data_IF_258304500168
#
_entry.id   IF_258304500168
#
_cell.length_a   1.000
_cell.length_b   1.000
_cell.length_c   1.000
_cell.angle_alpha   90.00
_cell.angle_beta   90.00
_cell.angle_gamma   90.00
#
_symmetry.space_group_name_H-M   'P 1'
#
loop_
_entity.id
_entity.type
_entity.pdbx_description
1 polymer ?
#
# COMPACT_ATOMS: atom_id res chain seq x y z
N UNK A 1 7.94 -51.84 -32.99
CA UNK A 1 7.08 -50.86 -32.86
C UNK A 1 6.57 -49.72 -31.75
N UNK A 2 6.46 -50.97 -30.75
CA UNK A 2 6.27 -50.66 -29.12
C UNK A 2 7.59 -49.61 -28.39
N UNK A 3 8.44 -49.55 -28.85
CA UNK A 3 9.75 -48.97 -28.12
C UNK A 3 9.67 -47.35 -29.04
N UNK A 4 9.15 -47.64 -30.09
CA UNK A 4 9.09 -46.34 -31.00
C UNK A 4 7.83 -45.73 -30.20
N UNK A 5 6.37 -46.27 -29.94
CA UNK A 5 5.42 -45.59 -28.75
C UNK A 5 5.43 -45.73 -27.76
N UNK A 6 6.74 -46.02 -26.98
CA UNK A 6 6.55 -45.96 -25.69
C UNK A 6 8.01 -44.34 -25.49
N UNK A 7 9.04 -44.42 -25.94
CA UNK A 7 9.33 -43.02 -26.02
C UNK A 7 8.30 -42.02 -26.75
N UNK A 8 7.56 -42.11 -27.73
CA UNK A 8 6.61 -40.61 -27.93
C UNK A 8 5.71 -40.06 -27.11
N UNK A 9 4.93 -41.74 -25.98
CA UNK A 9 4.22 -41.21 -25.08
C UNK A 9 5.13 -40.27 -23.57
N UNK A 10 6.61 -40.72 -23.30
CA UNK A 10 7.65 -39.47 -22.68
C UNK A 10 7.76 -38.48 -22.91
N UNK A 11 7.76 -38.42 -23.88
CA UNK A 11 7.67 -36.99 -24.68
C UNK A 11 6.80 -36.22 -24.95
N UNK A 12 5.74 -36.94 -24.79
CA UNK A 12 4.51 -36.34 -24.51
C UNK A 12 3.72 -35.90 -23.34
N UNK A 13 4.01 -36.38 -22.16
CA UNK A 13 4.43 -36.46 -20.91
C UNK A 13 5.39 -35.21 -20.44
N UNK A 14 6.60 -35.37 -21.38
CA UNK A 14 7.65 -34.34 -20.98
C UNK A 14 7.70 -32.75 -21.12
N UNK A 15 6.45 -32.62 -22.45
CA UNK A 15 6.15 -31.72 -23.27
C UNK A 15 4.98 -30.92 -22.24
N UNK A 16 3.90 -31.78 -21.92
CA UNK A 16 2.94 -31.17 -20.89
C UNK A 16 3.38 -30.21 -19.66
N UNK A 17 4.51 -31.22 -19.00
CA UNK A 17 5.31 -30.71 -18.23
C UNK A 17 5.64 -29.23 -18.05
N UNK A 18 6.23 -29.63 -19.18
CA UNK A 18 7.01 -28.21 -19.71
C UNK A 18 5.82 -26.94 -19.94
N UNK A 19 4.93 -27.56 -20.67
CA UNK A 19 3.57 -26.24 -20.65
C UNK A 19 2.96 -26.11 -19.45
N UNK A 20 3.00 -26.78 -18.62
CA UNK A 20 2.65 -26.34 -16.95
C UNK A 20 3.46 -25.50 -16.48
N UNK A 21 4.91 -25.75 -16.46
CA UNK A 21 5.84 -24.95 -16.31
C UNK A 21 5.84 -23.59 -16.75
N UNK A 22 5.43 -24.04 -17.92
CA UNK A 22 4.58 -21.99 -18.80
C UNK A 22 3.85 -21.00 -18.35
N UNK A 23 3.01 -21.74 -17.88
CA UNK A 23 1.49 -21.71 -17.53
C UNK A 23 1.97 -20.90 -16.18
N UNK A 24 2.42 -21.78 -15.12
CA UNK A 24 3.10 -20.93 -13.61
C UNK A 24 3.75 -20.01 -13.76
N UNK A 25 4.27 -19.97 -14.72
CA UNK A 25 5.85 -18.83 -14.85
C UNK A 25 4.68 -17.36 -15.27
N UNK A 26 4.10 -17.56 -16.42
CA UNK A 26 2.69 -16.49 -17.03
C UNK A 26 2.37 -15.88 -15.93
N UNK A 27 1.71 -16.67 -14.76
CA UNK A 27 0.63 -16.35 -13.68
C UNK A 27 1.56 -15.51 -12.99
N UNK A 28 2.62 -15.53 -12.88
CA UNK A 28 3.71 -15.14 -11.77
C UNK A 28 4.36 -13.87 -12.08
N UNK A 29 3.81 -13.39 -13.86
CA UNK A 29 4.02 -11.95 -13.71
C UNK A 29 3.40 -11.04 -14.68
N UNK A 30 3.30 -9.71 -13.28
CA UNK A 30 2.13 -9.27 -13.65
C UNK A 30 1.71 -8.77 -14.66
N UNK A 31 2.44 -8.70 -15.91
CA UNK A 31 2.58 -7.54 -16.98
C UNK A 31 1.90 -8.54 -18.23
N UNK A 32 1.94 -10.07 -17.42
CA UNK A 32 1.22 -11.22 -18.68
C UNK A 32 -0.29 -11.65 -17.93
N UNK A 33 -0.58 -10.94 -16.89
CA UNK A 33 -2.32 -11.43 -16.15
C UNK A 33 -2.55 -10.50 -16.96
N UNK A 34 -4.09 -11.02 -17.28
CA UNK A 34 -5.16 -10.77 -18.16
C UNK A 34 -5.68 -11.60 -19.12
N UNK A 35 -7.11 -11.72 -19.86
CA UNK A 35 -7.40 -12.18 -20.80
C UNK A 35 -6.87 -12.14 -22.36
N UNK A 36 -6.83 -11.34 -22.48
CA UNK A 36 -5.76 -10.64 -23.87
C UNK A 36 -4.19 -11.07 -24.07
N UNK A 37 -3.95 -11.33 -22.72
CA UNK A 37 -2.07 -11.71 -22.24
C UNK A 37 -2.16 -13.24 -22.23
N UNK A 38 -3.21 -13.71 -21.72
CA UNK A 38 -2.76 -15.18 -21.55
C UNK A 38 -2.24 -15.83 -22.92
N UNK A 39 -2.69 -15.31 -23.89
CA UNK A 39 -2.22 -15.97 -25.24
C UNK A 39 -0.59 -15.63 -25.99
N UNK A 40 -0.01 -14.78 -24.97
CA UNK A 40 1.52 -15.08 -25.04
C UNK A 40 1.89 -16.03 -25.40
N UNK A 41 3.05 -15.67 -26.60
CA UNK A 41 4.01 -16.97 -26.74
C UNK A 41 5.04 -17.33 -25.38
N UNK A 42 5.36 -18.58 -26.03
CA UNK A 42 6.83 -18.79 -25.04
C UNK A 42 8.44 -17.89 -25.30
N UNK A 43 7.93 -17.26 -26.78
CA UNK A 43 9.12 -16.13 -26.09
C UNK A 43 9.14 -14.77 -25.25
N UNK A 44 7.64 -14.42 -25.64
CA UNK A 44 7.48 -13.39 -24.87
C UNK A 44 7.56 -13.70 -23.57
N UNK A 45 6.92 -14.91 -23.16
CA UNK A 45 6.78 -15.36 -21.71
C UNK A 45 8.19 -15.31 -21.08
N UNK A 46 9.34 -15.62 -21.67
CA UNK A 46 10.69 -15.99 -21.42
C UNK A 46 11.17 -14.46 -21.23
N UNK A 47 10.77 -12.99 -22.55
CA UNK A 47 11.43 -11.99 -22.00
C UNK A 47 11.06 -11.17 -21.51
N UNK A 48 9.60 -11.58 -20.65
CA UNK A 48 8.83 -10.90 -19.89
C UNK A 48 9.41 -10.85 -18.65
N UNK A 49 9.40 -12.75 -18.21
CA UNK A 49 10.42 -12.88 -17.39
C UNK A 49 11.24 -12.16 -16.66
N UNK A 50 12.65 -12.35 -17.80
CA UNK A 50 13.74 -11.76 -17.71
C UNK A 50 13.69 -10.11 -17.27
N UNK A 51 12.57 -9.59 -18.12
CA UNK A 51 12.63 -7.57 -17.78
C UNK A 51 12.06 -7.66 -16.24
N UNK A 52 11.29 -8.77 -16.02
CA UNK A 52 10.66 -8.54 -14.59
C UNK A 52 11.52 -8.84 -13.48
N UNK A 53 12.73 -9.80 -13.23
CA UNK A 53 13.65 -10.35 -12.78
C UNK A 53 14.54 -8.73 -12.65
N UNK A 54 14.58 -8.35 -13.75
CA UNK A 54 15.56 -7.14 -13.92
C UNK A 54 14.74 -5.85 -13.12
N UNK A 55 13.79 -5.60 -12.97
CA UNK A 55 13.11 -4.46 -12.60
C UNK A 55 12.79 -4.64 -11.21
N UNK A 56 12.55 -6.35 -10.76
CA UNK A 56 12.29 -6.47 -9.36
C UNK A 56 13.81 -6.45 -8.30
N UNK A 57 14.69 -6.66 -8.62
CA UNK A 57 15.89 -6.28 -8.64
C UNK A 57 16.66 -4.89 -8.49
N UNK A 58 16.42 -4.37 -9.42
CA UNK A 58 16.29 -2.53 -9.01
C UNK A 58 15.38 -1.78 -8.11
N UNK A 59 14.50 -2.36 -8.28
CA UNK A 59 13.00 -1.96 -6.97
C UNK A 59 14.04 -2.57 -5.93
N UNK A 60 13.88 -4.07 -4.99
CA UNK A 60 14.47 -4.22 -4.03
C UNK A 60 14.96 -3.46 -3.67
N UNK A 61 16.51 -3.24 -4.92
CA UNK A 61 17.45 -2.63 -4.28
C UNK A 61 17.32 -1.08 -4.09
N UNK A 62 16.39 -0.12 -4.30
CA UNK A 62 15.65 1.26 -3.84
C UNK A 62 15.42 1.06 -2.77
N UNK A 63 14.21 0.21 -2.49
CA UNK A 63 13.94 -0.23 -1.09
C UNK A 63 14.38 -0.45 0.46
N UNK A 64 15.85 -1.29 -0.10
CA UNK A 64 16.82 -1.05 0.83
C UNK A 64 17.57 -0.11 0.76
N UNK A 65 17.72 0.38 0.27
CA UNK A 65 18.24 2.34 -0.23
C UNK A 65 17.28 2.98 1.36
N UNK A 66 16.30 3.24 0.71
CA UNK A 66 15.74 3.64 1.64
C UNK A 66 15.04 3.16 3.05
N UNK A 67 15.10 1.94 3.39
CA UNK A 67 15.53 1.21 5.01
C UNK A 67 16.44 1.80 5.56
N UNK A 68 17.93 1.72 4.59
CA UNK A 68 18.99 2.24 5.05
C UNK A 68 19.10 3.80 5.37
N UNK A 69 18.73 4.43 5.13
CA UNK A 69 18.24 6.07 5.25
C UNK A 69 17.48 6.18 6.19
N UNK A 70 16.25 5.67 6.51
CA UNK A 70 15.19 5.59 7.43
C UNK A 70 15.76 5.73 8.49
N UNK A 71 16.34 4.06 8.63
CA UNK A 71 17.75 3.62 9.79
C UNK A 71 18.27 4.83 9.90
N UNK A 72 19.28 5.36 9.72
CA UNK A 72 20.15 6.43 9.78
C UNK A 72 19.48 8.02 10.08
N UNK A 73 17.92 7.80 9.44
CA UNK A 73 17.20 9.13 10.15
C UNK A 73 16.57 8.70 11.72
N UNK A 74 16.17 7.53 12.00
CA UNK A 74 15.93 7.13 13.19
C UNK A 74 17.06 6.96 14.24
N UNK A 75 18.01 6.99 14.05
CA UNK A 75 19.49 6.67 14.45
C UNK A 75 20.06 7.81 15.25
N UNK A 76 19.95 9.03 14.40
CA UNK A 76 20.11 10.12 14.38
C UNK A 76 19.17 11.04 15.40
N UNK A 77 17.93 10.74 15.44
CA UNK A 77 16.71 11.39 15.84
C UNK A 77 16.80 10.76 17.32
N UNK A 78 16.82 9.26 17.83
CA UNK A 78 17.43 8.85 19.14
C UNK A 78 18.26 9.79 19.56
N UNK A 79 19.75 9.37 18.93
CA UNK A 79 21.16 10.27 19.95
C UNK A 79 20.55 11.95 20.09
N UNK A 80 20.02 12.32 19.55
CA UNK A 80 19.15 13.55 19.83
C UNK A 80 18.69 13.58 21.19
N UNK A 81 17.49 12.79 20.73
CA UNK A 81 16.52 12.48 22.17
C UNK A 81 17.38 12.37 23.33
N UNK A 82 18.18 11.11 23.62
CA UNK A 82 18.78 10.87 24.41
C UNK A 82 19.57 11.86 24.71
N UNK A 83 20.31 12.77 23.99
CA UNK A 83 20.94 13.80 24.26
C UNK A 83 20.08 14.77 25.21
N UNK A 84 19.10 15.59 24.64
CA UNK A 84 18.06 16.47 25.21
C UNK A 84 17.44 15.60 26.40
N UNK A 85 17.17 14.43 26.69
CA UNK A 85 16.75 13.70 27.62
C UNK A 85 18.01 13.89 28.86
N UNK A 86 18.98 13.68 28.56
CA UNK A 86 20.32 14.00 29.65
C UNK A 86 20.21 15.11 29.65
N UNK A 87 20.11 16.48 29.35
CA UNK A 87 20.76 17.44 29.45
C UNK A 87 19.04 18.08 30.12
N UNK A 88 17.78 17.21 30.19
CA UNK A 88 16.83 17.76 30.76
C UNK A 88 16.80 17.51 32.20
N UNK A 89 17.74 16.20 32.39
CA UNK A 89 17.99 15.23 33.77
C UNK A 89 19.44 16.25 34.80
N UNK A 90 20.12 16.27 33.89
CA UNK A 90 21.16 17.08 34.27
C UNK A 90 21.06 18.35 34.72
N UNK A 91 19.70 18.86 34.67
CA UNK A 91 19.18 19.90 36.05
C UNK A 91 19.85 21.66 35.07
N UNK A 92 19.92 21.90 34.05
CA UNK A 92 20.15 23.13 33.59
C UNK A 92 19.27 24.41 33.23
N UNK A 93 17.61 23.96 33.52
CA UNK A 93 17.09 24.34 33.80
C UNK A 93 16.44 25.04 35.10
N UNK A 94 17.38 26.24 35.97
CA UNK A 94 17.33 26.74 36.74
C UNK A 94 17.49 28.15 36.17
N UNK A 95 15.99 28.66 36.35
CA UNK A 95 15.97 30.01 36.08
C UNK A 95 15.57 31.09 34.64
N UNK A 96 14.53 30.80 34.23
CA UNK A 96 13.78 31.88 33.52
C UNK A 96 12.38 31.39 32.87
N UNK A 97 11.36 31.03 33.55
CA UNK A 97 10.03 30.90 33.19
C UNK A 97 8.92 31.22 34.23
N UNK A 98 9.32 32.23 35.20
CA UNK A 98 7.76 32.82 35.67
C UNK A 98 7.48 33.99 35.00
N UNK A 99 6.96 33.07 34.04
CA UNK A 99 6.28 34.25 32.79
C UNK A 99 5.00 34.42 33.63
N UNK A 100 4.14 34.97 34.23
CA UNK A 100 3.10 35.31 34.81
C UNK A 100 2.01 35.70 33.82
N UNK A 101 1.69 34.10 33.80
CA UNK A 101 0.60 33.79 33.06
C UNK A 101 -1.08 34.43 33.56
N UNK A 102 -1.29 35.19 34.59
CA UNK A 102 -2.14 36.14 35.08
C UNK A 102 -2.28 37.23 34.52
N UNK A 103 -1.33 37.55 33.51
CA UNK A 103 -1.75 38.92 32.91
C UNK A 103 -2.04 39.35 31.68
N UNK A 104 -2.06 37.83 30.73
CA UNK A 104 -2.85 38.04 29.89
C UNK A 104 -3.69 37.22 29.78
N UNK A 105 -4.64 37.06 30.88
CA UNK A 105 -5.92 36.68 31.29
C UNK A 105 -6.94 37.69 31.73
N UNK A 106 -6.64 38.96 32.11
CA UNK A 106 -7.14 40.25 32.45
C UNK A 106 -6.89 41.41 31.58
N UNK A 107 -8.13 41.53 31.44
CA UNK A 107 -8.87 42.80 30.28
C UNK A 107 -8.12 44.05 31.45
N UNK A 108 -7.60 45.08 30.88
CA UNK A 108 -7.38 46.30 31.08
C UNK A 108 -7.96 47.12 32.48
N UNK A 109 -8.86 46.61 32.44
CA UNK A 109 -10.38 46.82 33.26
C UNK A 109 -10.52 45.75 34.87
N UNK A 110 -9.36 44.70 34.86
CA UNK A 110 -9.14 44.03 36.14
C UNK A 110 -10.32 42.55 36.49
N UNK A 111 -10.85 42.46 35.07
CA UNK A 111 -11.72 41.21 35.25
C UNK A 111 -11.63 40.24 34.61
N UNK A 112 -11.38 38.99 34.54
CA UNK A 112 -10.73 37.56 34.37
C UNK A 112 -11.77 37.07 33.59
N UNK A 113 -11.51 37.14 32.08
CA UNK A 113 -12.34 36.34 31.00
C UNK A 113 -12.27 34.21 31.28
N UNK A 114 -14.00 34.55 31.74
CA UNK A 114 -14.71 33.26 31.62
C UNK A 114 -14.46 32.08 30.28
N UNK A 115 -13.36 31.08 30.59
CA UNK A 115 -13.38 30.16 29.60
C UNK A 115 -14.94 29.52 29.29
N UNK A 116 -14.77 29.20 28.09
CA UNK A 116 -15.84 28.31 27.53
C UNK A 116 -16.22 27.23 28.04
N UNK A 117 -17.37 27.18 28.61
CA UNK A 117 -17.97 26.07 28.60
C UNK A 117 -19.03 25.43 27.36
N UNK A 118 -18.18 23.96 26.87
CA UNK A 118 -18.73 23.80 25.64
C UNK A 118 -18.86 22.43 25.63
N UNK A 119 -19.24 21.72 26.05
CA UNK A 119 -19.51 20.31 26.44
C UNK A 119 -19.58 19.39 25.23
N UNK A 120 -18.76 17.89 24.81
CA UNK A 120 -18.73 16.61 25.14
C UNK A 120 -19.58 15.93 23.23
N UNK A 121 -18.46 15.23 22.95
CA UNK A 121 -19.04 14.22 21.58
C UNK A 121 -17.94 13.31 21.25
N UNK A 122 -17.81 12.19 22.28
CA UNK A 122 -16.63 11.10 21.85
C UNK A 122 -17.62 9.97 21.16
N UNK A 123 -17.53 9.68 20.24
CA UNK A 123 -18.14 8.78 19.20
C UNK A 123 -17.05 7.79 18.53
N UNK A 124 -16.86 7.27 19.02
CA UNK A 124 -15.82 6.08 17.90
C UNK A 124 -16.52 5.32 16.84
N UNK A 125 -15.68 5.03 15.86
CA UNK A 125 -15.99 3.88 14.83
C UNK A 125 -15.34 3.53 14.59
N UNK A 126 -15.26 2.11 14.96
CA UNK A 126 -15.26 0.94 14.02
C UNK A 126 -16.17 0.52 12.95
N UNK A 127 -15.47 0.29 11.63
CA UNK A 127 -15.63 -1.60 11.47
C UNK A 127 -14.96 -1.50 10.18
N UNK A 128 -14.66 -3.09 9.89
CA UNK A 128 -14.29 -3.54 8.50
C UNK A 128 -15.35 -4.05 7.86
N UNK A 129 -14.95 -3.86 6.81
CA UNK A 129 -15.45 -5.44 5.76
C UNK A 129 -16.70 -5.39 5.23
N UNK A 130 -17.23 -5.39 3.89
CA UNK A 130 -17.96 -6.46 3.52
C UNK A 130 -18.95 -6.33 2.24
N UNK A 131 -18.33 -6.96 0.99
CA UNK A 131 -19.12 -7.40 0.04
C UNK A 131 -20.65 -6.86 -0.26
N UNK A 132 -20.92 -6.75 -1.44
CA UNK A 132 -22.47 -6.65 -1.92
C UNK A 132 -23.38 -6.54 -1.32
N UNK A 133 -24.67 -5.98 -2.69
CA UNK A 133 -25.62 -6.22 -2.86
C UNK A 133 -25.98 -5.22 -3.77
N UNK A 134 -27.05 -5.67 -5.12
CA UNK A 134 -27.58 -5.44 -5.85
C UNK A 134 -28.64 -4.53 -5.80
N UNK A 135 -29.30 -3.20 -7.06
CA UNK A 135 -30.62 -3.36 -7.48
C UNK A 135 -31.06 -2.87 -8.64
N UNK A 136 -31.45 -3.50 -9.11
CA UNK A 136 -32.25 -3.36 -10.75
C UNK A 136 -33.04 -2.37 -10.28
N UNK A 137 -34.16 -1.12 -11.65
CA UNK A 137 -34.49 -0.48 -11.82
C UNK A 137 -34.56 0.62 -13.14
N UNK A 138 -35.32 0.93 -13.83
CA UNK A 138 -36.64 0.64 -14.42
C UNK A 138 -36.96 0.71 -16.28
N UNK A 139 -37.20 0.23 -17.09
CA UNK A 139 -37.61 0.81 -18.02
C UNK A 139 -39.21 1.28 -18.38
N UNK A 140 -38.63 2.36 -19.37
CA UNK A 140 -40.08 3.01 -19.71
C UNK A 140 -40.21 2.92 -21.78
N UNK A 141 -41.42 2.16 -21.84
CA UNK A 141 -41.85 2.26 -23.14
C UNK A 141 -42.52 3.52 -23.88
N UNK A 142 -42.54 4.02 -24.91
CA UNK A 142 -43.53 4.03 -25.60
C UNK A 142 -43.14 4.15 -27.39
N UNK A 143 -44.11 3.68 -28.09
CA UNK A 143 -43.50 3.52 -29.64
C UNK A 143 -44.19 4.36 -30.63
N UNK A 144 -43.89 4.86 -31.59
CA UNK A 144 -43.70 5.69 -33.03
C UNK A 144 -44.29 4.93 -34.04
N UNK A 145 -45.38 4.88 -34.96
CA UNK A 145 -45.50 4.76 -36.06
C UNK A 145 -45.52 5.45 -36.78
N UNK A 146 -45.36 4.64 -38.46
CA UNK A 146 -45.94 5.74 -39.44
C UNK A 146 -44.05 6.04 -40.44
N UNK A 147 -44.05 5.67 -41.48
CA UNK A 147 -44.60 5.13 -42.39
C UNK A 147 -43.87 5.09 -43.80
N UNK A 148 -43.97 3.95 -44.84
CA UNK A 148 -43.56 3.66 -46.20
C UNK A 148 -45.17 3.16 -46.56
#
# INVERSE_FOLDING_TARGET
AEKRAHHNALERKRRDHIKDSFSSLRDSIPALQGEKVRMASRAQILKKAADYIQFMRKKNSSHQQDIDDLRRQNNHLETQIRSLEKAKTMGTFAQSSVVDTASLMTNPKGNAVSAFDGGSGSETSDSESSSQSRRKKLKTSSPNTSSS
#
